data_IF_767102011733
#
_entry.id   IF_767102011733
#
_cell.length_a   1.000
_cell.length_b   1.000
_cell.length_c   1.000
_cell.angle_alpha   90.00
_cell.angle_beta   90.00
_cell.angle_gamma   90.00
#
_symmetry.space_group_name_H-M   'P 1'
#
loop_
_entity.id
_entity.type
_entity.pdbx_description
1 polymer ?
#
# COMPACT_ATOMS: atom_id res chain seq x y z
N UNK A 1 22.12 43.77 -35.24
CA UNK A 1 22.49 42.66 -35.10
C UNK A 1 22.03 42.15 -33.97
N UNK A 2 21.48 41.20 -33.64
CA UNK A 2 20.63 40.65 -32.58
C UNK A 2 20.94 39.18 -32.76
N UNK A 3 21.58 38.05 -31.76
CA UNK A 3 21.46 36.40 -32.18
C UNK A 3 20.40 35.91 -31.04
N UNK A 4 20.01 34.96 -32.30
CA UNK A 4 18.53 34.51 -31.92
C UNK A 4 19.39 33.57 -30.78
N UNK A 5 18.95 33.16 -29.51
CA UNK A 5 19.18 32.02 -28.30
C UNK A 5 18.69 31.17 -28.91
N UNK A 6 18.80 30.21 -29.20
CA UNK A 6 18.14 28.59 -29.11
C UNK A 6 18.24 28.18 -27.86
N UNK A 7 16.62 27.97 -27.58
CA UNK A 7 16.15 27.53 -26.26
C UNK A 7 16.32 25.59 -26.63
N UNK A 8 17.32 25.19 -26.51
CA UNK A 8 17.41 23.49 -25.89
C UNK A 8 16.76 23.52 -24.40
N UNK A 9 15.32 22.70 -24.93
CA UNK A 9 14.88 21.95 -23.73
C UNK A 9 15.86 20.75 -23.20
N UNK A 10 16.13 21.12 -22.07
CA UNK A 10 17.07 19.99 -21.44
C UNK A 10 16.62 18.18 -21.48
N UNK A 11 16.59 17.58 -22.16
CA UNK A 11 16.25 16.23 -22.32
C UNK A 11 16.34 15.89 -20.67
N UNK A 12 14.76 14.91 -20.63
CA UNK A 12 14.51 14.33 -19.07
C UNK A 12 15.66 13.27 -18.74
N UNK A 13 16.34 13.03 -17.99
CA UNK A 13 17.26 12.05 -17.57
C UNK A 13 16.55 10.74 -17.69
N UNK A 14 17.43 9.74 -18.57
CA UNK A 14 17.45 8.54 -18.67
C UNK A 14 18.51 8.29 -18.28
N UNK A 15 17.87 7.46 -17.05
CA UNK A 15 18.11 6.77 -15.96
C UNK A 15 16.74 5.73 -15.03
N UNK A 16 16.06 5.58 -15.94
CA UNK A 16 15.77 4.26 -15.47
C UNK A 16 16.96 3.14 -14.97
N UNK A 17 17.82 3.20 -13.75
CA UNK A 17 18.00 1.92 -13.54
C UNK A 17 17.20 1.20 -13.26
N UNK A 18 17.27 -0.21 -14.22
CA UNK A 18 16.16 -1.43 -14.54
C UNK A 18 16.74 -1.88 -13.38
N UNK A 19 16.05 -1.95 -12.46
CA UNK A 19 16.77 -3.15 -11.08
C UNK A 19 15.76 -4.56 -11.84
N UNK A 20 16.69 -5.10 -12.75
CA UNK A 20 16.53 -6.09 -11.95
C UNK A 20 17.04 -6.89 -11.03
N UNK A 21 16.35 -7.06 -10.42
CA UNK A 21 15.64 -7.69 -9.16
C UNK A 21 16.09 -9.14 -9.63
N UNK A 22 16.87 -9.54 -9.92
CA UNK A 22 17.63 -11.36 -9.73
C UNK A 22 17.65 -11.81 -8.66
N UNK A 23 16.85 -12.03 -8.33
CA UNK A 23 16.51 -12.91 -6.86
C UNK A 23 16.39 -14.36 -7.37
N UNK A 24 18.04 -14.36 -7.64
CA UNK A 24 18.82 -15.71 -7.53
C UNK A 24 19.89 -15.68 -6.74
N UNK A 25 20.28 -15.28 -5.64
CA UNK A 25 21.31 -15.35 -4.57
C UNK A 25 20.91 -15.91 -3.72
N UNK A 26 19.28 -16.06 -3.21
CA UNK A 26 19.03 -16.65 -1.90
C UNK A 26 17.89 -17.86 -2.22
N UNK A 27 18.80 -18.86 -2.44
CA UNK A 27 18.48 -20.16 -2.37
C UNK A 27 18.71 -20.47 -1.32
N UNK A 28 17.73 -21.54 -0.42
CA UNK A 28 16.37 -22.38 -0.69
C UNK A 28 15.92 -22.66 0.66
N UNK A 29 15.49 -21.56 1.48
CA UNK A 29 14.69 -22.23 2.83
C UNK A 29 13.25 -21.74 3.27
N UNK A 30 12.79 -20.27 2.64
CA UNK A 30 11.74 -19.94 3.16
C UNK A 30 11.02 -19.69 1.77
N UNK A 31 9.44 -20.04 1.72
CA UNK A 31 8.86 -19.01 0.55
C UNK A 31 8.66 -17.47 0.90
N UNK A 32 10.04 -16.98 -0.18
CA UNK A 32 10.14 -15.53 -0.57
C UNK A 32 8.68 -15.47 -1.17
N UNK A 33 7.90 -14.50 -0.52
CA UNK A 33 6.79 -13.95 -1.46
C UNK A 33 6.18 -12.80 -1.98
N UNK A 34 6.77 -12.49 -3.19
CA UNK A 34 6.69 -11.14 -3.70
C UNK A 34 5.05 -10.97 -3.99
N UNK A 35 4.52 -9.76 -2.90
CA UNK A 35 3.37 -9.36 -3.86
C UNK A 35 3.04 -8.27 -4.45
N UNK A 36 3.04 -7.94 -5.32
CA UNK A 36 2.12 -6.82 -6.16
C UNK A 36 1.15 -7.10 -6.57
N UNK A 37 0.42 -5.57 -5.96
CA UNK A 37 -1.40 -5.61 -6.25
C UNK A 37 -1.44 -4.59 -7.29
N UNK A 38 -2.20 -4.53 -7.85
CA UNK A 38 -2.43 -2.87 -8.97
C UNK A 38 -2.64 -1.76 -7.81
N UNK A 39 -2.59 -0.92 -8.68
CA UNK A 39 -2.28 0.48 -7.54
C UNK A 39 -4.21 0.82 -6.61
N UNK A 40 -4.92 0.69 -7.52
CA UNK A 40 -6.36 0.45 -6.22
C UNK A 40 -6.20 -1.18 -5.58
N UNK A 41 -5.75 -1.49 -5.41
CA UNK A 41 -5.52 -2.95 -4.41
C UNK A 41 -4.46 -3.01 -3.65
N UNK A 42 -3.09 -1.82 -3.80
CA UNK A 42 -2.35 -1.54 -2.69
C UNK A 42 -2.29 -0.92 -1.71
N UNK A 43 -3.49 -0.66 -1.23
CA UNK A 43 -4.03 -0.38 0.10
C UNK A 43 -4.10 -1.09 1.23
N UNK A 44 -4.22 -0.69 2.38
CA UNK A 44 -4.14 -1.58 3.31
C UNK A 44 -3.93 -3.20 3.63
N UNK A 45 -4.77 -3.92 2.85
CA UNK A 45 -4.99 -4.95 2.26
C UNK A 45 -3.14 -5.46 1.97
N UNK A 46 -2.58 -4.31 1.09
CA UNK A 46 -1.53 -4.86 1.15
C UNK A 46 -0.22 -5.07 2.10
N UNK A 47 -0.39 -4.29 2.69
CA UNK A 47 0.25 -4.06 3.53
C UNK A 47 -0.24 -5.06 5.39
N UNK A 48 -1.32 -4.73 5.11
CA UNK A 48 -1.30 -6.10 6.43
C UNK A 48 -1.44 -7.97 6.06
N UNK A 49 -1.40 -7.82 4.43
CA UNK A 49 -0.64 -9.19 4.12
C UNK A 49 0.63 -9.22 4.31
N UNK A 50 1.37 -8.36 4.01
CA UNK A 50 2.83 -8.37 3.74
C UNK A 50 3.39 -8.33 5.38
N UNK A 51 2.54 -7.83 6.30
CA UNK A 51 2.71 -7.88 7.57
C UNK A 51 2.33 -8.86 8.13
N UNK A 52 1.62 -9.77 8.15
CA UNK A 52 1.36 -10.63 8.83
C UNK A 52 2.23 -11.91 8.36
N UNK A 53 2.68 -11.78 6.69
CA UNK A 53 3.81 -13.05 6.27
C UNK A 53 4.95 -12.91 7.01
N UNK A 54 5.11 -11.41 7.94
CA UNK A 54 7.08 -10.71 7.96
C UNK A 54 6.51 -11.85 9.74
N UNK A 55 5.94 -11.29 9.96
CA UNK A 55 5.05 -11.78 11.63
C UNK A 55 5.17 -13.08 11.65
N UNK A 56 5.66 -13.75 10.66
CA UNK A 56 5.29 -15.34 10.36
C UNK A 56 7.04 -15.72 10.17
N UNK A 57 8.04 -14.84 10.06
CA UNK A 57 9.21 -14.88 9.89
C UNK A 57 9.55 -15.53 8.21
N UNK A 58 8.38 -14.96 7.21
CA UNK A 58 8.40 -15.38 5.90
C UNK A 58 9.16 -14.00 5.04
N UNK A 59 10.25 -14.22 4.40
CA UNK A 59 10.49 -12.89 3.89
C UNK A 59 9.91 -12.61 2.46
N UNK A 60 9.71 -11.35 2.70
CA UNK A 60 8.69 -10.70 2.41
C UNK A 60 8.90 -9.68 1.61
N UNK A 61 8.77 -9.27 0.40
CA UNK A 61 8.37 -7.69 -0.72
C UNK A 61 7.21 -7.26 -0.94
N UNK A 62 7.13 -5.81 -0.48
CA UNK A 62 5.98 -5.55 -0.70
C UNK A 62 6.70 -4.27 -1.95
N UNK A 63 6.29 -4.43 -3.38
CA UNK A 63 6.67 -3.48 -4.21
C UNK A 63 5.33 -2.36 -4.27
N UNK A 64 5.36 -0.79 -4.53
CA UNK A 64 4.61 -0.03 -4.42
C UNK A 64 5.23 0.83 -5.20
N UNK A 65 4.58 1.30 -6.27
CA UNK A 65 4.70 2.35 -7.30
C UNK A 65 5.07 3.94 -6.99
N UNK A 66 3.79 4.22 -6.22
CA UNK A 66 3.41 5.38 -5.86
C UNK A 66 2.96 5.19 -4.00
N UNK A 67 3.94 5.42 -3.12
CA UNK A 67 3.82 5.44 -1.71
C UNK A 67 3.37 6.66 -1.22
N UNK A 68 3.59 7.98 -2.01
CA UNK A 68 3.22 8.80 -1.44
C UNK A 68 1.88 9.37 -2.16
N UNK A 69 1.02 8.25 -2.87
CA UNK A 69 0.13 8.78 -3.83
C UNK A 69 -1.26 7.68 -2.65
N UNK A 70 -2.06 9.07 -3.09
CA UNK A 70 -3.35 8.83 -2.05
C UNK A 70 -4.78 8.73 -2.80
N UNK A 71 -5.50 7.04 -3.06
CA UNK A 71 -6.67 6.87 -3.75
C UNK A 71 -7.81 7.76 -3.66
N UNK A 72 -8.60 8.31 -3.87
CA UNK A 72 -10.05 9.35 -3.30
C UNK A 72 -10.38 7.90 -2.43
N UNK A 73 -10.70 8.64 -1.53
CA UNK A 73 -11.43 7.85 -0.26
C UNK A 73 -12.28 8.52 0.72
N UNK A 74 -13.33 7.91 1.34
CA UNK A 74 -14.26 9.11 1.95
C UNK A 74 -13.43 8.96 3.61
N UNK A 75 -12.75 7.85 3.65
CA UNK A 75 -11.68 7.57 5.15
C UNK A 75 -12.65 7.67 6.31
N UNK A 76 -13.96 7.00 6.20
CA UNK A 76 -15.09 6.40 7.27
C UNK A 76 -14.13 4.69 7.09
N UNK A 77 -14.21 4.19 8.57
CA UNK A 77 -13.71 2.65 8.96
C UNK A 77 -14.55 2.82 10.21
N UNK A 78 -14.97 1.56 10.04
CA UNK A 78 -15.30 0.47 10.94
C UNK A 78 -15.22 0.75 12.61
N UNK A 79 -15.42 0.95 13.11
CA UNK A 79 -14.87 1.42 14.91
C UNK A 79 -13.93 0.15 15.27
N UNK A 80 -14.34 -0.63 15.40
CA UNK A 80 -14.06 -2.60 15.32
C UNK A 80 -12.02 -2.21 15.06
N UNK A 81 -12.34 -1.85 13.37
CA UNK A 81 -11.14 -1.77 13.03
C UNK A 81 -9.92 -0.90 13.66
N UNK A 82 -10.27 0.43 14.75
CA UNK A 82 -9.24 0.41 14.95
C UNK A 82 -8.11 -0.42 16.24
N UNK A 83 -9.41 -1.00 17.10
CA UNK A 83 -8.33 -1.87 17.35
C UNK A 83 -7.90 -3.16 16.66
N UNK A 84 -8.86 -3.91 15.78
CA UNK A 84 -8.05 -5.01 15.51
C UNK A 84 -6.75 -4.55 14.87
N UNK A 85 -6.27 -3.61 13.38
CA UNK A 85 -5.16 -3.11 13.16
C UNK A 85 -4.26 -2.37 13.89
N UNK A 86 -4.88 -2.09 15.86
CA UNK A 86 -3.51 -1.20 16.71
C UNK A 86 -3.96 -0.04 16.06
N UNK A 87 -4.72 0.85 15.45
CA UNK A 87 -4.78 2.02 14.67
C UNK A 87 -5.12 3.28 15.50
N UNK A 88 -3.58 3.70 16.18
CA UNK A 88 -3.85 4.74 17.55
C UNK A 88 -5.08 6.06 16.72
N UNK A 89 -6.04 6.12 17.83
CA UNK A 89 -6.63 6.61 18.36
C UNK A 89 -6.73 8.45 17.42
N UNK A 90 -5.61 8.52 18.05
CA UNK A 90 -4.62 10.36 17.51
C UNK A 90 -4.80 10.55 16.08
N UNK A 91 -4.58 9.14 15.43
CA UNK A 91 -4.88 9.51 13.50
C UNK A 91 -6.19 9.79 13.17
N UNK A 92 -7.23 9.23 14.04
CA UNK A 92 -8.91 10.00 13.89
C UNK A 92 -8.86 11.59 13.45
N UNK A 93 -9.29 11.87 12.22
CA UNK A 93 -9.23 13.33 12.04
C UNK A 93 -10.52 13.85 12.19
N UNK A 94 -11.72 13.06 12.22
CA UNK A 94 -12.76 13.45 12.35
C UNK A 94 -14.29 12.03 13.29
N UNK A 95 -14.65 12.52 13.74
CA UNK A 95 -15.81 11.43 14.37
C UNK A 95 -16.99 11.83 14.26
N UNK A 96 -17.77 10.90 12.84
CA UNK A 96 -18.96 11.18 12.65
C UNK A 96 -20.01 10.68 13.48
N UNK A 97 -20.92 11.23 14.09
CA UNK A 97 -22.17 10.67 15.06
C UNK A 97 -23.56 10.75 14.92
N UNK A 98 -23.60 11.42 13.37
CA UNK A 98 -24.96 11.25 12.58
C UNK A 98 -24.65 11.46 10.75
N UNK A 99 -24.99 10.24 10.52
CA UNK A 99 -24.76 10.26 8.91
C UNK A 99 -26.53 9.61 8.42
N UNK A 100 -26.90 10.42 6.92
CA UNK A 100 -28.42 10.22 6.56
C UNK A 100 -27.89 9.97 4.86
N UNK A 101 -28.95 9.10 4.54
CA UNK A 101 -29.01 8.65 3.34
C UNK A 101 -29.98 9.19 2.63
N UNK A 102 -29.67 10.03 1.28
CA UNK A 102 -30.39 10.71 0.16
C UNK A 102 -31.32 9.82 -0.51
N UNK A 103 -32.03 9.54 -0.74
CA UNK A 103 -32.64 8.37 -1.95
C UNK A 103 -32.60 9.54 -3.41
N UNK A 104 -32.74 9.11 -4.70
CA UNK A 104 -33.30 9.60 -5.89
C UNK A 104 -33.87 10.39 -5.55
N UNK A 105 -34.90 9.92 -5.13
CA UNK A 105 -36.13 10.75 -4.57
C UNK A 105 -36.38 12.19 -3.88
N UNK A 106 -35.25 12.20 -3.39
CA UNK A 106 -35.37 13.19 -2.28
C UNK A 106 -36.07 12.64 -1.14
N UNK A 107 -35.89 10.78 -0.85
CA UNK A 107 -35.76 11.25 0.72
C UNK A 107 -35.07 10.62 1.41
N UNK A 108 -35.03 11.11 2.52
CA UNK A 108 -34.29 11.63 3.74
C UNK A 108 -34.11 9.88 4.55
N UNK A 109 -32.82 9.29 5.10
CA UNK A 109 -33.23 8.21 6.08
C UNK A 109 -32.11 9.01 7.45
N UNK A 110 -32.28 9.13 8.15
CA UNK A 110 -31.49 10.07 9.44
C UNK A 110 -30.93 8.95 10.38
N UNK A 111 -29.60 8.19 10.40
CA UNK A 111 -29.43 7.70 11.45
C UNK A 111 -28.40 7.96 12.34
N UNK A 112 -28.47 9.50 12.69
CA UNK A 112 -28.58 9.63 13.93
C UNK A 112 -28.59 9.62 15.78
N UNK A 113 -29.56 8.58 15.59
CA UNK A 113 -29.85 8.00 16.55
C UNK A 113 -29.56 6.49 17.01
N UNK A 114 -28.84 6.04 16.12
CA UNK A 114 -28.55 4.58 15.97
C UNK A 114 -27.49 3.86 16.78
N UNK A 115 -26.41 5.23 17.15
CA UNK A 115 -25.17 5.25 17.56
C UNK A 115 -25.79 4.87 19.42
N UNK A 116 -24.91 4.14 19.68
CA UNK A 116 -24.49 4.09 21.37
C UNK A 116 -23.92 5.06 22.05
N UNK A 117 -24.40 5.54 23.28
CA UNK A 117 -23.22 6.85 23.55
C UNK A 117 -21.82 6.57 23.68
N UNK A 118 -21.08 7.00 23.46
CA UNK A 118 -19.86 6.82 22.82
C UNK A 118 -18.98 5.99 21.53
N UNK A 119 -20.06 5.55 21.22
CA UNK A 119 -20.16 5.30 19.33
C UNK A 119 -19.81 6.27 18.50
N UNK A 120 -19.03 6.14 17.39
CA UNK A 120 -18.74 7.13 16.24
C UNK A 120 -18.32 6.31 15.30
N UNK A 121 -18.44 6.49 14.21
CA UNK A 121 -17.72 6.50 12.61
C UNK A 121 -16.50 7.21 12.57
N UNK A 122 -15.14 6.68 13.05
CA UNK A 122 -13.90 7.34 12.76
C UNK A 122 -13.74 7.18 11.36
N UNK A 123 -13.06 8.93 10.81
CA UNK A 123 -12.87 9.23 9.47
C UNK A 123 -11.17 9.28 10.14
N UNK A 124 -10.35 8.51 9.09
CA UNK A 124 -9.08 8.54 9.06
C UNK A 124 -8.55 9.25 7.50
N UNK A 125 -7.20 10.14 7.73
CA UNK A 125 -6.72 10.45 6.26
C UNK A 125 -5.82 8.59 5.55
N UNK A 126 -6.64 8.27 4.85
CA UNK A 126 -5.89 7.59 3.45
C UNK A 126 -4.79 7.88 3.51
N UNK A 127 -3.36 8.49 3.30
CA UNK A 127 -2.01 8.68 3.29
C UNK A 127 -1.26 8.26 4.16
N UNK A 128 -1.99 8.58 5.43
CA UNK A 128 -1.72 8.56 7.13
C UNK A 128 -1.92 7.22 7.99
N UNK A 129 -3.05 6.70 7.16
CA UNK A 129 -3.25 4.94 7.57
C UNK A 129 -2.79 4.06 7.11
N UNK A 130 -2.64 4.45 5.46
CA UNK A 130 -1.52 3.56 4.45
C UNK A 130 0.03 3.48 4.88
N UNK A 131 0.47 4.67 6.05
CA UNK A 131 1.97 5.30 6.24
C UNK A 131 1.89 4.08 7.29
N UNK A 132 1.23 4.24 8.40
CA UNK A 132 0.95 3.27 9.50
C UNK A 132 1.41 2.02 9.28
N UNK A 133 0.50 1.47 8.37
CA UNK A 133 0.60 -0.12 8.19
C UNK A 133 2.00 -0.69 7.73
N UNK A 134 2.58 0.46 6.44
CA UNK A 134 3.58 0.13 6.07
C UNK A 134 4.69 -0.25 6.81
N UNK A 135 4.56 0.85 8.04
CA UNK A 135 5.51 0.82 9.25
C UNK A 135 5.20 -0.13 10.06
N UNK A 136 4.38 -0.92 10.13
CA UNK A 136 4.24 -2.35 10.43
C UNK A 136 4.53 -3.45 10.22
N UNK A 137 4.48 -2.87 8.88
CA UNK A 137 4.93 -4.38 7.94
C UNK A 137 6.81 -4.40 7.48
N UNK A 138 7.14 -3.12 8.13
CA UNK A 138 8.78 -2.63 7.63
C UNK A 138 9.08 -3.20 9.10
N UNK A 139 8.51 -2.87 10.20
CA UNK A 139 8.80 -3.45 12.23
C UNK A 139 8.73 -4.75 11.99
N UNK A 140 8.42 -5.41 11.70
CA UNK A 140 8.07 -7.04 11.34
C UNK A 140 8.97 -7.46 9.97
N UNK A 141 10.19 -6.81 9.63
CA UNK A 141 10.83 -7.28 9.03
C UNK A 141 10.72 -7.65 7.26
N UNK A 142 9.77 -6.64 7.05
CA UNK A 142 9.32 -6.45 5.81
C UNK A 142 10.22 -5.58 4.70
N UNK A 143 10.60 -5.74 3.39
CA UNK A 143 11.05 -4.69 2.71
C UNK A 143 9.82 -3.94 1.72
N UNK A 144 10.14 -2.52 1.99
CA UNK A 144 9.04 -1.62 1.22
C UNK A 144 10.30 -1.02 -0.34
N UNK A 145 9.82 -1.57 -1.16
CA UNK A 145 10.23 -1.51 -2.38
C UNK A 145 9.45 -0.32 -3.67
N UNK A 146 10.26 1.11 -3.28
CA UNK A 146 8.85 2.19 -4.09
C UNK A 146 8.95 1.69 -5.82
N UNK A 147 9.05 1.12 -6.16
CA UNK A 147 8.68 0.37 -7.73
C UNK A 147 7.88 0.41 -9.02
N UNK A 148 7.68 0.12 -9.61
CA UNK A 148 6.54 -0.18 -10.60
C UNK A 148 7.05 -1.85 -10.87
N UNK A 149 6.02 -3.09 -10.61
CA UNK A 149 6.11 -4.16 -10.65
C UNK A 149 5.13 -4.41 -12.14
N UNK A 150 6.30 -4.75 -13.06
CA UNK A 150 5.64 -5.17 -14.50
C UNK A 150 5.99 -7.11 -14.97
N UNK A 151 6.83 -7.93 -14.03
CA UNK A 151 5.89 -8.96 -14.29
C UNK A 151 7.51 -9.95 -13.71
N UNK A 152 7.00 -11.45 -13.23
CA UNK A 152 7.65 -11.85 -12.52
C UNK A 152 8.24 -13.20 -13.58
N UNK A 153 9.05 -13.57 -13.72
CA UNK A 153 9.48 -15.12 -14.54
C UNK A 153 10.01 -16.52 -13.35
N UNK A 154 9.43 -17.01 -13.51
CA UNK A 154 10.23 -18.28 -12.73
C UNK A 154 11.14 -18.46 -13.33
N UNK A 155 12.00 -19.31 -11.80
CA UNK A 155 13.73 -19.14 -11.70
C UNK A 155 13.92 -20.36 -12.86
N UNK A 156 15.11 -19.90 -13.79
CA UNK A 156 15.02 -20.62 -14.69
C UNK A 156 15.69 -22.19 -14.20
N UNK A 157 15.34 -23.22 -14.91
CA UNK A 157 15.69 -24.66 -14.38
C UNK A 157 17.60 -24.78 -13.94
N UNK A 158 17.96 -25.32 -13.05
CA UNK A 158 19.11 -24.62 -12.76
C UNK A 158 19.71 -26.20 -13.99
N UNK A 159 21.23 -25.87 -14.17
CA UNK A 159 22.02 -26.78 -15.62
C UNK A 159 22.23 -28.41 -14.96
N UNK A 160 21.63 -29.08 -15.49
CA UNK A 160 21.99 -30.44 -14.94
C UNK A 160 23.49 -30.92 -14.14
N UNK A 161 24.05 -31.04 -12.96
CA UNK A 161 25.26 -31.44 -12.37
C UNK A 161 25.70 -32.67 -13.36
N UNK A 162 26.61 -32.24 -13.98
CA UNK A 162 27.93 -33.22 -14.09
C UNK A 162 28.20 -34.51 -13.15
N UNK A 163 27.61 -35.70 -13.55
CA UNK A 163 28.32 -36.66 -12.43
C UNK A 163 29.97 -36.67 -12.69
N UNK A 164 30.27 -36.77 -11.49
CA UNK A 164 32.35 -36.82 -11.51
C UNK A 164 32.59 -38.25 -11.91
#
# INVERSE_FOLDING_TARGET
>A
MNPRISSRRPSPPTSHSNLHAVLEEFLPILPSLLLSLPAHWRWPAGSSAVEALATGDVETYLIEHSPAGSKPYGGAIPLCMLDEFSIPTHLVNRHITSMCILSPSNLAVDFGFSFHPGEDIPMLRHEVFDAILRSYAQSHGAHLLPDLFISLEPPSPSPPTSPD
#
